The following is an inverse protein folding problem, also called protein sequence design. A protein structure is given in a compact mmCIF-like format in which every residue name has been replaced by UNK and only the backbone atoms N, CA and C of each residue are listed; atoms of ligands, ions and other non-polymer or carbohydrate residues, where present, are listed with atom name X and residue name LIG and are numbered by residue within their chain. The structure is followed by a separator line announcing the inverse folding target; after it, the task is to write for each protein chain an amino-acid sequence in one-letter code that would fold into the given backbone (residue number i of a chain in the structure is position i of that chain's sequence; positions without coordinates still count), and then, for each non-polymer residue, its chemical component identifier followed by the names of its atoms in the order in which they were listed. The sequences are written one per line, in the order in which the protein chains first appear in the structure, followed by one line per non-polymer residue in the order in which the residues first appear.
data_IF_610355123685
#
_entry.id   IF_610355123685
#
_cell.length_a   1.000
_cell.length_b   1.000
_cell.length_c   1.000
_cell.angle_alpha   90.00
_cell.angle_beta   90.00
_cell.angle_gamma   90.00
#
_symmetry.space_group_name_H-M   'P 1'
#
loop_
_entity.id
_entity.type
_entity.pdbx_description
1 polymer ?
#
# COMPACT_ATOMS: atom_id res chain seq x y z
N UNK A 1 32.92 -26.12 42.27
CA UNK A 1 31.26 -25.77 42.63
C UNK A 1 31.41 -24.62 42.21
N UNK A 2 30.75 -24.91 40.63
CA UNK A 2 29.40 -24.82 40.38
C UNK A 2 28.67 -24.27 40.47
N UNK A 3 28.18 -23.31 39.92
CA UNK A 3 26.80 -22.37 39.86
C UNK A 3 26.75 -21.08 38.81
N UNK A 4 26.85 -21.24 37.63
CA UNK A 4 25.76 -21.94 36.19
C UNK A 4 24.51 -21.30 36.66
N UNK A 5 24.52 -20.75 35.83
CA UNK A 5 23.08 -20.20 35.25
C UNK A 5 21.60 -19.27 36.36
N UNK A 6 21.51 -18.34 35.56
CA UNK A 6 20.17 -17.87 34.73
C UNK A 6 20.28 -16.47 34.03
N UNK A 7 19.99 -16.10 33.06
CA UNK A 7 20.04 -15.38 32.22
C UNK A 7 18.38 -14.77 32.59
N UNK A 8 17.90 -13.55 32.75
CA UNK A 8 16.86 -12.80 32.03
C UNK A 8 16.79 -11.45 31.38
N UNK A 9 17.02 -11.55 29.96
CA UNK A 9 16.82 -10.60 29.26
C UNK A 9 15.88 -10.44 29.38
N UNK A 10 15.19 -8.75 29.78
CA UNK A 10 14.05 -8.26 29.57
C UNK A 10 13.47 -8.75 27.87
N UNK A 11 12.62 -9.69 28.10
CA UNK A 11 11.68 -9.23 26.70
C UNK A 11 10.02 -8.60 27.04
N UNK A 12 10.37 -7.25 26.62
CA UNK A 12 9.02 -6.77 27.06
C UNK A 12 9.33 -5.16 25.88
N UNK A 13 8.67 -5.79 24.77
CA UNK A 13 8.66 -4.69 23.65
C UNK A 13 8.03 -5.08 22.44
N UNK A 14 6.72 -5.84 22.10
CA UNK A 14 6.47 -6.26 21.13
C UNK A 14 4.97 -6.80 21.44
N UNK A 15 3.99 -6.18 22.12
CA UNK A 15 2.51 -5.82 21.94
C UNK A 15 2.14 -4.50 21.67
N UNK A 16 2.60 -3.78 21.29
CA UNK A 16 2.01 -2.29 20.58
C UNK A 16 1.67 -2.34 18.92
N UNK A 17 2.49 -3.15 18.52
CA UNK A 17 2.52 -3.09 16.74
C UNK A 17 0.76 -3.32 16.31
N UNK A 18 0.48 -4.37 16.84
CA UNK A 18 -0.56 -5.08 15.94
C UNK A 18 -1.70 -4.14 15.68
N UNK A 19 -2.00 -2.70 16.80
CA UNK A 19 -3.16 -1.50 16.28
C UNK A 19 -2.83 -0.66 15.47
N UNK A 20 -1.72 -0.19 15.44
CA UNK A 20 -0.98 0.29 14.77
C UNK A 20 -0.63 0.00 12.94
N UNK A 21 -0.40 -1.35 12.83
CA UNK A 21 0.06 -1.98 11.84
C UNK A 21 -1.83 -2.03 11.06
N UNK A 22 -2.67 -2.06 12.17
CA UNK A 22 -4.02 -2.55 11.44
C UNK A 22 -4.31 -1.07 10.80
N UNK A 23 -4.08 0.17 11.76
CA UNK A 23 -4.54 1.08 10.90
C UNK A 23 -3.61 1.89 9.76
N UNK A 24 -2.32 1.35 9.33
CA UNK A 24 -1.87 1.68 8.44
C UNK A 24 -2.45 1.04 7.67
N UNK A 25 -2.47 -0.49 7.55
CA UNK A 25 -3.22 -1.33 6.69
C UNK A 25 -4.43 -0.87 6.09
N UNK A 26 -5.23 -0.31 6.68
CA UNK A 26 -6.54 0.62 6.35
C UNK A 26 -6.20 1.58 5.47
N UNK A 27 -6.03 2.63 5.83
CA UNK A 27 -5.04 4.02 5.52
C UNK A 27 -4.66 3.72 3.74
N UNK A 28 -3.63 2.46 3.71
CA UNK A 28 -3.48 2.14 2.70
C UNK A 28 -4.52 1.74 1.99
N UNK A 29 -4.95 0.78 2.21
CA UNK A 29 -6.56 0.01 0.72
C UNK A 29 -7.00 1.65 0.70
N UNK A 30 -7.85 2.37 1.87
CA UNK A 30 -8.36 3.73 1.47
C UNK A 30 -7.60 4.76 0.56
N UNK A 31 -6.33 4.76 0.88
CA UNK A 31 -5.66 5.67 -0.41
C UNK A 31 -5.31 5.07 -1.88
N UNK A 32 -5.48 3.62 -1.95
CA UNK A 32 -5.23 3.07 -3.16
C UNK A 32 -6.23 3.73 -3.91
N UNK A 33 -8.02 3.16 -3.11
CA UNK A 33 -9.09 3.55 -3.85
C UNK A 33 -9.02 4.89 -4.39
N UNK A 34 -8.55 5.73 -3.32
CA UNK A 34 -8.90 7.29 -3.66
C UNK A 34 -8.03 7.80 -4.87
N UNK A 35 -6.74 7.05 -5.09
CA UNK A 35 -6.03 7.62 -6.03
C UNK A 35 -7.03 6.94 -6.94
N UNK A 36 -7.30 5.86 -7.60
CA UNK A 36 -7.88 5.03 -8.55
C UNK A 36 -9.50 6.20 -9.07
N UNK A 37 -9.88 6.16 -7.54
CA UNK A 37 -11.15 7.07 -8.16
C UNK A 37 -10.71 8.45 -8.96
N UNK A 38 -9.89 9.11 -8.12
CA UNK A 38 -8.82 10.57 -8.89
C UNK A 38 -8.78 10.31 -10.14
N UNK A 39 -8.00 9.13 -10.96
CA UNK A 39 -7.91 9.22 -11.88
C UNK A 39 -8.65 8.19 -12.99
N UNK A 40 -9.58 8.02 -12.38
CA UNK A 40 -11.36 7.49 -12.98
C UNK A 40 -11.77 9.11 -13.32
N UNK A 41 -11.98 9.87 -12.44
CA UNK A 41 -12.00 11.56 -12.89
C UNK A 41 -11.41 12.08 -13.84
N UNK A 42 -10.04 11.79 -13.90
CA UNK A 42 -9.24 13.08 -14.80
C UNK A 42 -8.82 12.26 -16.00
N UNK A 43 -8.84 10.86 -15.93
CA UNK A 43 -8.46 10.38 -17.36
C UNK A 43 -8.49 10.39 -18.58
N UNK A 44 -9.79 10.95 -18.92
CA UNK A 44 -10.26 11.57 -19.59
C UNK A 44 -9.59 12.66 -20.66
N UNK A 45 -9.20 13.78 -19.75
CA UNK A 45 -8.47 14.83 -19.70
C UNK A 45 -6.59 14.95 -20.02
N UNK A 46 -6.39 13.13 -19.37
CA UNK A 46 -5.44 13.21 -19.82
C UNK A 46 -4.41 12.43 -20.99
N UNK A 47 -3.83 13.31 -21.29
CA UNK A 47 -2.17 12.51 -22.16
C UNK A 47 -1.93 11.23 -22.35
N UNK A 48 -1.77 10.59 -23.07
CA UNK A 48 -0.77 9.53 -22.62
C UNK A 48 0.45 9.45 -21.36
N UNK A 49 1.18 10.36 -21.43
CA UNK A 49 2.31 11.09 -21.18
C UNK A 49 2.06 11.13 -19.60
N UNK A 50 0.73 11.93 -19.32
CA UNK A 50 0.58 11.97 -17.62
C UNK A 50 -0.27 10.72 -16.78
N UNK A 51 -0.96 10.20 -18.19
CA UNK A 51 -1.52 8.88 -17.26
C UNK A 51 -0.09 7.47 -17.02
N UNK A 52 1.09 7.52 -17.40
CA UNK A 52 1.67 7.15 -17.35
C UNK A 52 2.47 7.83 -15.98
N UNK A 53 2.55 8.87 -16.05
CA UNK A 53 3.26 9.76 -15.13
C UNK A 53 2.68 9.72 -13.42
N UNK A 54 1.03 9.16 -13.74
CA UNK A 54 0.50 8.84 -12.89
C UNK A 54 0.53 7.65 -12.16
N UNK A 55 0.40 6.83 -12.94
CA UNK A 55 0.92 5.16 -12.87
C UNK A 55 2.10 5.10 -12.29
N UNK A 56 3.32 6.08 -12.72
CA UNK A 56 4.69 5.66 -12.29
C UNK A 56 4.61 6.08 -10.58
N UNK A 57 3.72 7.43 -10.39
CA UNK A 57 3.21 7.67 -9.39
C UNK A 57 3.09 6.92 -7.92
N UNK A 58 1.97 6.35 -8.30
CA UNK A 58 1.26 4.59 -7.39
C UNK A 58 2.24 3.97 -7.41
N UNK A 59 3.09 3.86 -7.92
CA UNK A 59 4.54 2.64 -7.62
C UNK A 59 5.15 3.80 -7.19
N UNK A 60 5.86 4.26 -6.89
CA UNK A 60 6.59 5.26 -6.23
C UNK A 60 6.06 4.92 -4.76
N UNK A 61 4.51 5.62 -4.39
CA UNK A 61 3.97 4.84 -2.87
C UNK A 61 3.65 4.00 -2.58
N UNK A 62 3.99 2.47 -3.24
CA UNK A 62 3.72 1.12 -3.00
C UNK A 62 5.66 1.36 -2.58
N UNK A 63 6.55 1.51 -3.61
CA UNK A 63 7.80 1.40 -2.83
C UNK A 63 8.04 2.30 -1.76
N UNK A 64 7.46 3.54 -1.43
CA UNK A 64 7.86 3.99 -0.02
C UNK A 64 6.75 3.44 0.95
N UNK A 65 6.18 2.24 0.64
CA UNK A 65 5.73 1.62 2.15
C UNK A 65 6.41 0.58 2.34
N UNK A 66 7.33 -0.07 0.90
CA UNK A 66 7.94 -1.20 1.07
C UNK A 66 9.36 -1.07 2.35
N UNK A 67 9.97 0.29 1.75
CA UNK A 67 11.72 1.10 2.34
C UNK A 67 10.56 1.26 3.63
N UNK A 68 10.06 1.57 4.36
CA UNK A 68 9.29 1.91 5.27
C UNK A 68 9.16 0.42 6.36
N UNK A 69 9.29 -0.69 5.74
CA UNK A 69 8.65 -1.80 6.22
C UNK A 69 7.25 -2.25 5.95
N UNK A 70 6.81 -1.37 5.77
CA UNK A 70 5.14 -1.81 5.44
C UNK A 70 4.75 -2.25 4.64
N UNK A 71 5.29 -4.02 4.49
CA UNK A 71 4.99 -4.52 2.94
C UNK A 71 3.37 -4.90 2.83
N UNK A 72 2.98 -5.36 3.95
CA UNK A 72 1.51 -5.55 3.83
C UNK A 72 0.20 -4.00 3.13
N UNK A 73 0.86 -3.05 3.60
CA UNK A 73 0.26 -2.07 3.56
C UNK A 73 0.45 -1.96 1.96
N UNK A 74 1.62 -1.63 0.83
CA UNK A 74 1.92 -1.83 -0.30
C UNK A 74 1.27 -2.47 -0.78
N UNK A 75 1.07 -4.08 -0.53
CA UNK A 75 -0.09 -4.71 -0.75
C UNK A 75 -1.28 -4.58 -1.08
N UNK A 76 -2.02 -3.95 -0.03
CA UNK A 76 -3.06 -3.52 0.21
C UNK A 76 -3.59 -2.21 -0.29
N UNK A 77 -2.72 -1.39 -0.60
CA UNK A 77 -2.53 0.02 -1.66
C UNK A 77 -2.41 -0.31 -3.11
N UNK A 78 -1.60 -0.90 -3.61
CA UNK A 78 -1.96 -1.82 -5.01
C UNK A 78 -3.28 -2.19 -5.28
N UNK A 79 -3.41 -3.15 -4.43
CA UNK A 79 -4.79 -3.77 -4.54
C UNK A 79 -6.00 -2.98 -4.50
N UNK A 80 -6.52 -2.38 -3.56
CA UNK A 80 -7.44 -0.99 -3.43
C UNK A 80 -7.24 0.04 -4.53
N UNK A 81 -5.96 0.06 -5.72
CA UNK A 81 -5.93 0.94 -6.30
C UNK A 81 -6.83 -0.24 -7.86
N UNK A 82 -6.27 -1.07 -7.95
CA UNK A 82 -6.46 -1.87 -8.96
C UNK A 82 -7.93 -2.47 -9.08
N UNK A 83 -8.37 -3.41 -7.58
CA UNK A 83 -9.31 -3.16 -7.31
C UNK A 83 -10.81 -2.17 -8.09
N UNK A 84 -10.82 -0.86 -7.44
CA UNK A 84 -11.28 -0.09 -7.53
C UNK A 84 -11.57 0.48 -8.95
N UNK A 85 -9.97 -0.09 -10.11
CA UNK A 85 -10.63 0.64 -11.29
C UNK A 85 -11.20 -0.58 -12.05
N UNK A 86 -10.95 -1.99 -11.73
CA UNK A 86 -11.91 -2.74 -12.22
C UNK A 86 -12.99 -3.48 -12.27
N UNK A 87 -13.78 -2.26 -10.59
CA UNK A 87 -15.32 -2.21 -10.36
C UNK A 87 -15.69 -0.97 -10.98
N UNK A 88 -15.22 0.24 -11.49
CA UNK A 88 -15.55 1.64 -11.98
C UNK A 88 -15.25 1.21 -13.27
N UNK A 89 -14.22 0.83 -13.87
CA UNK A 89 -13.70 1.33 -15.30
C UNK A 89 -13.40 0.43 -15.86
N UNK A 90 -13.99 -0.44 -16.71
CA UNK A 90 -13.36 -0.98 -17.73
C UNK A 90 -12.82 -0.59 -18.72
N UNK A 91 -13.14 0.19 -19.10
CA UNK A 91 -12.10 1.22 -20.23
C UNK A 91 -10.28 1.46 -19.51
N UNK A 92 -10.84 2.12 -18.32
CA UNK A 92 -9.09 2.26 -18.08
C UNK A 92 -8.67 1.06 -17.64
N UNK A 93 -9.20 -0.09 -16.92
CA UNK A 93 -8.71 -1.44 -16.67
C UNK A 93 -7.95 -2.05 -17.96
N UNK A 94 -8.77 -1.93 -18.75
CA UNK A 94 -8.08 -2.54 -20.56
C UNK A 94 -6.79 -1.57 -20.73
N UNK A 95 -6.79 -0.26 -20.20
CA UNK A 95 -5.61 0.13 -20.60
C UNK A 95 -4.58 0.32 -19.66
N UNK A 96 -4.85 0.00 -18.90
CA UNK A 96 -3.47 -0.63 -17.59
C UNK A 96 -3.20 -1.59 -17.37
N UNK A 97 -4.22 -2.09 -17.29
CA UNK A 97 -3.89 -3.78 -17.20
C UNK A 97 -3.81 -5.23 -17.81
N UNK A 98 -3.81 -4.76 -19.58
CA UNK A 98 -3.73 -5.62 -20.15
C UNK A 98 -2.97 -5.89 -20.91
#
# INVERSE_FOLDING_TARGET
MKHFILSVFLVLALTGCSGEERKINKAATDYGKADAQTLIESASSMTPLELEGYILGIRATEYDYIENGHKKAAELYIKGFEDYIRENSDSLANVIFK
#
